data_IF_284838878571
#
_entry.id   IF_284838878571
#
_cell.length_a   1.000
_cell.length_b   1.000
_cell.length_c   1.000
_cell.angle_alpha   90.00
_cell.angle_beta   90.00
_cell.angle_gamma   90.00
#
_symmetry.space_group_name_H-M   'P 1'
#
loop_
_entity.id
_entity.type
_entity.pdbx_description
1 polymer ?
#
# COMPACT_ATOMS: atom_id res chain seq x y z
N UNK A 1 -19.13 -73.96 33.53
CA UNK A 1 -19.08 -73.45 32.78
C UNK A 1 -18.70 -72.32 32.89
N UNK A 2 -17.51 -71.32 33.22
CA UNK A 2 -17.20 -69.96 33.32
C UNK A 2 -16.26 -69.30 32.48
N UNK A 3 -16.08 -69.23 31.51
CA UNK A 3 -14.99 -68.41 31.18
C UNK A 3 -15.03 -66.71 30.93
N UNK A 4 -13.85 -66.35 32.11
CA UNK A 4 -14.11 -64.98 32.37
C UNK A 4 -12.92 -64.73 31.34
N UNK A 5 -13.45 -63.74 30.28
CA UNK A 5 -12.86 -62.73 29.35
C UNK A 5 -11.75 -61.42 30.11
N UNK A 6 -10.98 -61.91 30.19
CA UNK A 6 -10.25 -60.75 30.49
C UNK A 6 -9.76 -59.50 29.30
N UNK A 7 -10.33 -58.58 29.34
CA UNK A 7 -10.39 -57.28 28.72
C UNK A 7 -9.27 -56.86 28.61
N UNK A 8 -8.14 -56.87 27.61
CA UNK A 8 -6.95 -55.92 28.07
C UNK A 8 -7.40 -54.87 27.51
N UNK A 9 -7.49 -53.53 28.39
CA UNK A 9 -7.43 -52.29 28.08
C UNK A 9 -6.39 -51.71 27.60
N UNK A 10 -6.36 -51.24 26.60
CA UNK A 10 -4.82 -50.41 25.53
C UNK A 10 -5.11 -48.95 26.52
N UNK A 11 -3.76 -48.75 27.11
CA UNK A 11 -3.47 -47.66 27.66
C UNK A 11 -3.61 -46.45 26.66
N UNK A 12 -4.37 -45.77 26.68
CA UNK A 12 -3.95 -44.75 25.28
C UNK A 12 -3.62 -43.34 26.37
N UNK A 13 -2.39 -43.50 25.86
CA UNK A 13 -1.28 -42.26 26.45
C UNK A 13 -1.93 -41.11 25.40
N UNK A 14 -2.84 -40.34 26.30
CA UNK A 14 -3.07 -38.84 25.85
C UNK A 14 -1.44 -37.85 25.87
N UNK A 15 -1.07 -37.68 24.57
CA UNK A 15 -0.32 -37.05 24.44
C UNK A 15 -1.33 -35.29 24.19
N UNK A 16 -0.82 -34.81 25.47
CA UNK A 16 -0.99 -33.38 25.34
C UNK A 16 -0.07 -32.88 24.54
N UNK A 17 -0.89 -32.71 22.91
CA UNK A 17 -0.06 -31.31 22.42
C UNK A 17 -0.52 -30.33 23.22
N UNK A 18 0.34 -29.47 24.21
CA UNK A 18 0.04 -28.17 24.46
C UNK A 18 0.06 -27.57 22.84
N UNK A 19 -0.41 -26.89 22.56
CA UNK A 19 -1.00 -26.32 21.53
C UNK A 19 0.42 -24.90 21.65
N UNK A 20 1.18 -24.85 20.97
CA UNK A 20 2.66 -24.11 21.55
C UNK A 20 1.75 -22.63 21.25
N UNK A 21 1.28 -21.86 21.88
CA UNK A 21 0.68 -20.45 21.85
C UNK A 21 2.27 -20.14 21.97
N UNK A 22 3.22 -19.84 20.83
CA UNK A 22 4.24 -19.21 20.98
C UNK A 22 3.95 -17.62 21.24
N UNK A 23 4.14 -17.59 22.66
CA UNK A 23 3.71 -16.27 22.96
C UNK A 23 4.44 -15.16 22.30
N UNK A 24 3.66 -14.17 21.99
CA UNK A 24 4.34 -13.05 21.40
C UNK A 24 5.83 -12.25 22.36
N UNK A 25 6.74 -12.00 21.40
CA UNK A 25 7.94 -11.72 21.92
C UNK A 25 7.67 -9.99 22.54
N UNK A 26 8.19 -10.19 23.75
CA UNK A 26 8.18 -8.86 24.41
C UNK A 26 8.97 -8.00 23.68
N UNK A 27 8.27 -6.57 23.80
CA UNK A 27 8.71 -5.17 23.02
C UNK A 27 10.55 -5.10 23.22
N UNK A 28 11.14 -5.84 24.08
CA UNK A 28 12.32 -5.51 23.92
C UNK A 28 13.38 -6.91 23.27
N UNK A 29 12.40 -7.56 22.53
CA UNK A 29 13.36 -9.03 21.88
C UNK A 29 12.73 -8.50 20.63
N UNK A 30 12.24 -7.62 19.94
CA UNK A 30 11.70 -7.50 18.39
C UNK A 30 13.00 -6.76 18.36
N UNK A 31 12.74 -7.44 16.93
CA UNK A 31 13.94 -7.02 15.58
C UNK A 31 13.01 -6.77 14.49
N UNK A 32 13.99 -6.53 13.32
CA UNK A 32 13.29 -6.03 11.81
C UNK A 32 12.98 -7.06 11.61
N UNK A 33 13.27 -8.24 12.09
CA UNK A 33 13.31 -9.32 11.02
C UNK A 33 12.12 -10.70 11.63
N UNK A 34 12.05 -10.35 12.67
CA UNK A 34 10.68 -10.61 13.56
C UNK A 34 9.51 -9.78 13.73
N UNK A 35 9.61 -8.71 13.62
CA UNK A 35 8.00 -7.82 13.28
C UNK A 35 7.29 -7.69 12.56
N UNK A 36 5.95 -7.81 13.10
CA UNK A 36 4.64 -8.29 12.87
C UNK A 36 3.80 -7.15 12.97
N UNK A 37 3.96 -6.59 12.04
CA UNK A 37 2.99 -5.28 11.62
C UNK A 37 1.44 -5.24 11.70
N UNK A 38 1.03 -4.02 12.18
CA UNK A 38 -0.44 -3.98 12.01
C UNK A 38 -0.97 -3.60 10.41
N UNK A 39 -2.72 -2.88 10.39
CA UNK A 39 -2.26 -2.63 8.76
C UNK A 39 -1.60 -1.45 8.34
N UNK A 40 -1.09 -1.32 7.23
CA UNK A 40 -0.27 -0.35 6.76
C UNK A 40 -0.72 0.81 6.54
N UNK A 41 -0.93 2.36 6.50
CA UNK A 41 -1.27 3.36 6.22
C UNK A 41 -0.96 3.57 4.68
N UNK A 42 -1.62 4.42 4.17
CA UNK A 42 -1.05 4.89 2.76
C UNK A 42 0.48 5.56 2.83
N UNK A 43 0.82 5.88 3.67
CA UNK A 43 2.33 6.31 3.96
C UNK A 43 2.81 5.76 4.40
N UNK A 44 3.11 4.10 4.74
CA UNK A 44 3.71 3.34 4.89
C UNK A 44 3.73 3.26 6.79
N UNK A 45 3.16 3.97 7.47
CA UNK A 45 2.99 3.70 8.76
C UNK A 45 2.23 2.35 8.95
N UNK A 46 3.02 1.97 10.11
CA UNK A 46 2.56 0.90 10.51
C UNK A 46 2.93 0.57 12.36
N UNK A 47 2.47 0.14 13.08
CA UNK A 47 2.86 -0.59 14.52
C UNK A 47 2.68 -2.07 14.43
N UNK A 48 4.41 -2.35 15.14
CA UNK A 48 5.03 -3.76 15.69
C UNK A 48 3.64 -4.44 16.54
N UNK A 49 3.03 -5.44 16.48
CA UNK A 49 2.10 -6.27 17.23
C UNK A 49 2.39 -6.13 18.51
N UNK A 50 4.15 -6.06 19.28
CA UNK A 50 4.50 -6.23 20.03
C UNK A 50 4.38 -4.81 21.07
N UNK A 51 3.97 -3.63 20.08
CA UNK A 51 4.15 -2.32 20.82
C UNK A 51 2.76 -1.69 21.59
N UNK A 52 2.96 -1.73 22.71
CA UNK A 52 2.50 -1.02 24.03
C UNK A 52 1.53 0.12 23.53
N UNK A 53 1.99 0.81 22.34
CA UNK A 53 0.90 1.65 21.74
C UNK A 53 -0.07 1.66 21.05
N UNK A 54 -0.18 0.02 20.50
CA UNK A 54 -1.61 -0.29 19.75
C UNK A 54 -2.42 -0.71 20.54
N UNK A 55 -2.61 -0.34 21.67
CA UNK A 55 -3.59 -1.05 23.05
C UNK A 55 -4.96 0.99 22.83
N UNK A 56 -4.23 1.74 22.32
CA UNK A 56 -5.18 2.57 21.62
C UNK A 56 -6.40 2.07 20.83
N UNK A 57 -6.36 1.01 20.12
CA UNK A 57 -7.42 0.44 18.85
C UNK A 57 -7.69 -0.64 19.47
N UNK A 58 -7.93 -1.46 21.08
CA UNK A 58 -8.28 -1.93 21.57
C UNK A 58 -9.88 -2.31 21.26
N UNK A 59 -10.54 -1.29 22.02
CA UNK A 59 -11.97 -0.94 21.70
C UNK A 59 -12.15 -0.48 20.26
N UNK A 60 -11.59 -0.08 19.62
CA UNK A 60 -12.09 0.49 18.17
C UNK A 60 -10.84 0.13 17.25
N UNK A 61 -11.31 -0.06 16.07
CA UNK A 61 -10.30 -0.43 15.03
C UNK A 61 -9.81 0.92 14.11
N UNK A 62 -8.35 0.95 13.83
CA UNK A 62 -7.83 1.54 13.00
C UNK A 62 -8.22 2.08 11.59
N UNK A 63 -8.71 3.10 11.41
CA UNK A 63 -9.28 3.59 10.41
C UNK A 63 -8.52 3.56 9.24
N UNK A 64 -8.50 3.22 8.37
CA UNK A 64 -7.65 3.32 6.90
C UNK A 64 -8.20 3.19 5.83
N UNK A 65 -7.97 4.29 5.12
CA UNK A 65 -8.68 4.64 3.54
C UNK A 65 -7.93 3.42 3.23
N UNK A 66 -8.83 2.37 2.33
CA UNK A 66 -8.65 1.56 1.11
C UNK A 66 -7.90 2.13 -0.34
N UNK A 67 -8.35 3.24 -0.25
CA UNK A 67 -8.84 3.98 -1.35
C UNK A 67 -7.53 4.84 -1.69
N UNK A 68 -6.13 4.72 -1.83
CA UNK A 68 -4.81 5.23 -2.01
C UNK A 68 -4.39 5.53 -3.20
N UNK A 69 -4.54 7.19 -3.42
CA UNK A 69 -4.25 8.04 -4.52
C UNK A 69 -2.83 7.66 -5.14
N UNK A 70 -2.21 7.24 -4.84
CA UNK A 70 -0.82 7.06 -5.27
C UNK A 70 -1.47 6.07 -6.82
N UNK A 71 -1.77 4.88 -6.38
CA UNK A 71 -2.39 3.58 -6.90
C UNK A 71 -3.68 4.48 -8.54
N UNK A 72 -4.48 5.12 -7.51
CA UNK A 72 -5.33 5.98 -8.46
C UNK A 72 -4.81 6.83 -9.37
N UNK A 73 -3.74 7.97 -9.09
CA UNK A 73 -3.14 8.68 -10.31
C UNK A 73 -2.48 7.61 -11.57
N UNK A 74 -1.54 6.43 -10.88
CA UNK A 74 -1.05 5.57 -11.73
C UNK A 74 -2.01 4.77 -12.71
N UNK A 75 -3.06 4.58 -12.50
CA UNK A 75 -4.10 4.03 -13.16
C UNK A 75 -4.38 4.74 -14.15
N UNK A 76 -4.44 6.14 -14.21
CA UNK A 76 -4.87 7.13 -15.04
C UNK A 76 -4.19 7.60 -16.33
N UNK A 77 -4.01 6.56 -17.38
CA UNK A 77 -3.29 7.23 -18.31
C UNK A 77 -2.68 8.61 -18.83
N UNK A 78 -1.62 8.46 -19.40
CA UNK A 78 -0.96 10.29 -19.30
C UNK A 78 -2.11 10.15 -21.03
N UNK A 79 -1.78 11.69 -21.10
CA UNK A 79 -2.61 12.84 -22.03
C UNK A 79 -2.14 12.70 -22.70
N UNK A 80 -2.08 12.85 -24.22
CA UNK A 80 -1.40 13.15 -25.04
C UNK A 80 -1.97 14.41 -25.54
N UNK A 81 -1.02 15.65 -25.96
CA UNK A 81 -1.31 17.01 -26.24
C UNK A 81 -1.36 17.47 -27.65
N UNK A 82 -0.46 16.50 -28.21
CA UNK A 82 -0.15 16.49 -29.41
C UNK A 82 1.32 17.48 -29.95
N UNK A 83 1.15 18.44 -30.39
CA UNK A 83 2.60 19.40 -30.95
C UNK A 83 1.95 20.90 -29.71
N UNK A 84 1.54 21.12 -29.09
CA UNK A 84 1.67 21.98 -27.77
C UNK A 84 2.84 21.76 -27.29
N UNK A 85 3.54 22.79 -26.83
CA UNK A 85 4.75 22.94 -26.27
C UNK A 85 4.09 23.10 -24.34
N UNK A 86 3.31 23.90 -24.28
CA UNK A 86 2.84 24.75 -23.04
C UNK A 86 1.30 24.03 -23.01
N UNK A 87 0.93 22.96 -21.64
CA UNK A 87 -0.32 22.63 -21.12
C UNK A 87 -0.55 23.57 -20.10
N UNK A 88 -1.92 23.75 -20.76
CA UNK A 88 -2.95 24.70 -19.10
C UNK A 88 -3.74 23.67 -18.48
N UNK A 89 -3.07 23.50 -17.66
CA UNK A 89 -3.76 22.51 -16.41
C UNK A 89 -4.74 23.12 -14.85
N UNK A 90 -6.27 23.32 -15.09
CA UNK A 90 -6.66 23.56 -14.08
C UNK A 90 -7.66 22.71 -12.88
N UNK A 91 -7.51 21.00 -13.46
CA UNK A 91 -8.32 20.71 -12.63
C UNK A 91 -9.12 20.03 -13.13
N UNK A 92 -9.86 20.36 -14.33
CA UNK A 92 -10.86 20.13 -15.01
C UNK A 92 -12.32 20.98 -14.99
N UNK A 93 -12.06 22.26 -13.51
CA UNK A 93 -12.83 23.03 -13.97
C UNK A 93 -12.47 24.29 -13.24
N UNK A 94 -12.28 25.31 -13.86
CA UNK A 94 -11.84 26.65 -13.40
C UNK A 94 -11.70 27.55 -12.18
N UNK A 95 -12.79 26.68 -11.80
CA UNK A 95 -13.22 27.57 -9.75
C UNK A 95 -13.40 26.32 -9.42
N UNK A 96 -13.51 25.13 -9.55
CA UNK A 96 -13.46 23.95 -8.30
C UNK A 96 -12.47 22.74 -8.57
N UNK A 97 -11.26 22.58 -9.21
CA UNK A 97 -10.05 22.41 -9.34
C UNK A 97 -8.85 23.56 -8.31
N UNK A 98 -7.93 23.15 -9.12
CA UNK A 98 -6.89 23.89 -8.32
C UNK A 98 -6.17 25.19 -9.54
N UNK A 99 -5.65 25.83 -8.58
CA UNK A 99 -4.90 27.17 -9.91
C UNK A 99 -4.57 27.06 -11.01
N UNK A 100 -4.74 27.37 -11.85
CA UNK A 100 -3.91 27.69 -13.65
C UNK A 100 -2.72 27.22 -13.59
N UNK A 101 -2.42 26.58 -13.60
CA UNK A 101 -1.04 26.18 -13.67
C UNK A 101 -0.73 25.49 -15.80
N UNK A 102 0.50 26.33 -16.28
CA UNK A 102 1.07 26.13 -17.31
C UNK A 102 2.17 24.93 -17.37
N UNK A 103 2.34 24.09 -17.75
CA UNK A 103 2.92 22.53 -17.66
C UNK A 103 3.96 22.54 -18.75
N UNK A 104 5.51 22.58 -19.05
CA UNK A 104 6.20 22.93 -19.63
C UNK A 104 6.58 21.43 -20.75
N UNK A 105 6.21 21.29 -21.90
CA UNK A 105 6.25 19.63 -22.31
C UNK A 105 7.66 19.61 -23.20
N UNK A 106 8.82 20.70 -23.24
CA UNK A 106 9.63 21.01 -24.20
C UNK A 106 10.59 19.39 -24.03
N UNK A 107 11.27 18.61 -23.15
CA UNK A 107 11.48 17.83 -22.51
C UNK A 107 10.36 16.23 -23.13
N UNK A 108 11.32 15.62 -23.82
CA UNK A 108 11.02 14.40 -24.18
C UNK A 108 10.59 13.62 -22.75
N UNK A 109 9.31 12.89 -22.78
CA UNK A 109 9.11 12.21 -21.49
C UNK A 109 7.58 12.61 -21.09
N UNK A 110 6.93 12.11 -19.87
CA UNK A 110 5.43 12.38 -19.34
C UNK A 110 6.36 13.26 -17.83
N UNK A 111 5.07 14.54 -18.11
CA UNK A 111 4.93 15.80 -17.14
C UNK A 111 4.10 15.59 -16.23
N UNK A 112 4.00 15.82 -14.92
CA UNK A 112 2.95 15.68 -14.21
C UNK A 112 2.68 17.09 -13.24
N UNK A 113 1.46 17.18 -13.72
CA UNK A 113 0.83 18.61 -12.76
C UNK A 113 1.26 18.28 -11.24
N UNK A 114 1.47 19.43 -10.62
CA UNK A 114 1.53 19.29 -9.13
C UNK A 114 0.48 19.35 -8.44
N UNK A 115 -0.52 19.60 -8.93
CA UNK A 115 -2.04 19.76 -8.41
C UNK A 115 -2.49 18.44 -8.16
N UNK A 116 -2.42 17.73 -9.54
CA UNK A 116 -3.64 16.53 -9.62
C UNK A 116 -2.67 15.23 -9.79
N UNK A 117 -1.75 15.47 -10.13
CA UNK A 117 -0.79 14.44 -10.22
C UNK A 117 -1.21 13.66 -11.54
N UNK A 118 -2.44 14.22 -12.58
CA UNK A 118 -2.10 14.21 -14.03
C UNK A 118 -1.00 14.52 -14.59
N UNK A 119 -0.79 13.17 -15.96
CA UNK A 119 0.60 13.51 -16.52
C UNK A 119 -0.13 13.74 -18.01
N UNK A 120 1.00 14.50 -18.49
CA UNK A 120 0.89 15.11 -20.23
C UNK A 120 2.05 14.79 -20.81
N UNK A 121 2.00 14.49 -22.14
CA UNK A 121 3.19 14.64 -23.05
C UNK A 121 2.90 14.81 -23.90
N UNK A 122 3.80 15.18 -24.52
CA UNK A 122 3.93 16.05 -26.33
C UNK A 122 4.12 14.95 -27.29
N UNK A 123 3.48 14.25 -28.29
CA UNK A 123 3.90 13.19 -28.79
C UNK A 123 4.82 13.69 -30.19
N UNK A 124 4.94 14.96 -30.67
CA UNK A 124 5.66 15.12 -31.59
C UNK A 124 7.34 15.28 -30.96
N UNK A 125 7.40 15.26 -29.64
CA UNK A 125 8.89 15.28 -28.94
C UNK A 125 9.21 13.99 -28.31
N UNK A 126 7.99 13.47 -27.59
CA UNK A 126 8.49 11.89 -26.74
C UNK A 126 7.90 11.39 -27.89
N UNK A 127 8.54 10.01 -28.35
CA UNK A 127 8.62 9.02 -29.16
C UNK A 127 9.12 7.47 -28.51
N UNK A 128 8.19 6.50 -28.59
CA UNK A 128 8.47 4.78 -28.07
C UNK A 128 9.07 5.00 -26.65
N UNK A 129 10.29 4.53 -26.03
CA UNK A 129 10.96 4.35 -25.45
C UNK A 129 10.91 5.85 -24.60
N UNK A 130 10.99 7.18 -24.61
CA UNK A 130 11.09 8.38 -24.03
C UNK A 130 9.63 8.12 -23.08
N UNK A 131 8.99 7.83 -23.22
CA UNK A 131 7.40 7.69 -22.62
C UNK A 131 7.18 7.03 -21.24
N UNK A 132 8.87 6.10 -21.12
CA UNK A 132 9.27 5.62 -19.75
C UNK A 132 9.52 6.78 -18.62
N UNK A 133 9.96 7.89 -19.33
CA UNK A 133 10.64 9.28 -18.64
C UNK A 133 9.66 9.99 -18.09
N UNK A 134 10.09 10.14 -16.61
CA UNK A 134 8.94 10.64 -15.72
C UNK A 134 9.74 11.48 -15.16
N UNK A 135 8.84 12.96 -15.68
CA UNK A 135 9.36 14.43 -14.89
C UNK A 135 8.33 14.65 -13.84
N UNK A 136 8.57 14.23 -12.51
CA UNK A 136 7.66 14.39 -11.35
C UNK A 136 8.40 15.55 -10.96
N UNK A 137 9.02 16.40 -10.80
CA UNK A 137 9.44 17.94 -10.44
C UNK A 137 10.16 18.39 -12.09
N UNK A 138 8.92 19.36 -12.11
CA UNK A 138 9.23 20.33 -13.18
C UNK A 138 9.58 21.38 -12.78
#
# INVERSE_FOLDING_TARGET
MNRVLQLFRPQVTSVRLCSGITKRPSPNEVTKANAEFDQVTHTGQAWDKADYRLQRFDTSKKQINPNIAMNLIAERPAQDCGNERVVCCDGGHPALGHPRVFINLDKPGVHACGYCGNRFYNSHITKGDDLKIEHLNC
#
